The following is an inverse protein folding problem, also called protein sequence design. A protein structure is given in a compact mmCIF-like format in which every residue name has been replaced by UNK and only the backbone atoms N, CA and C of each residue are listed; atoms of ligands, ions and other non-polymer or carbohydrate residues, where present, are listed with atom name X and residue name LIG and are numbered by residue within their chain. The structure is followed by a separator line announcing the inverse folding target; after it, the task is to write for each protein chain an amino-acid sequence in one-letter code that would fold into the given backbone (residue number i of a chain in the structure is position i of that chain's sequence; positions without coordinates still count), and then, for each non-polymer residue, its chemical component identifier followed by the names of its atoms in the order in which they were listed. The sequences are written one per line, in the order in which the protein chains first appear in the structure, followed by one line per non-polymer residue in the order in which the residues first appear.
data_IF_829211455501
#
_entry.id   IF_829211455501
#
_cell.length_a   1.000
_cell.length_b   1.000
_cell.length_c   1.000
_cell.angle_alpha   90.00
_cell.angle_beta   90.00
_cell.angle_gamma   90.00
#
_symmetry.space_group_name_H-M   'P 1'
#
loop_
_entity.id
_entity.type
_entity.pdbx_description
1 polymer ?
#
# COMPACT_ATOMS: atom_id res chain seq x y z
N UNK A 1 56.51 -41.63 -42.35
CA UNK A 1 55.81 -42.22 -41.28
C UNK A 1 56.43 -40.97 -40.44
N UNK A 2 55.68 -39.76 -40.17
CA UNK A 2 55.73 -38.56 -39.23
C UNK A 2 54.17 -37.99 -39.40
N UNK A 3 53.53 -37.98 -38.19
CA UNK A 3 51.97 -37.16 -38.01
C UNK A 3 51.47 -37.38 -36.57
N UNK A 4 52.28 -36.25 -36.09
CA UNK A 4 51.84 -35.87 -34.79
C UNK A 4 50.38 -35.14 -35.00
N UNK A 5 49.73 -35.44 -34.39
CA UNK A 5 48.37 -34.33 -33.65
C UNK A 5 47.86 -34.49 -32.07
N UNK A 6 48.64 -33.46 -31.22
CA UNK A 6 48.09 -33.42 -30.15
C UNK A 6 46.52 -32.50 -29.93
N UNK A 7 45.44 -33.46 -29.91
CA UNK A 7 44.24 -32.97 -29.45
C UNK A 7 44.20 -31.64 -28.38
N UNK A 8 44.19 -30.75 -28.02
CA UNK A 8 43.92 -29.48 -27.31
C UNK A 8 42.39 -30.05 -26.88
N UNK A 9 42.24 -30.39 -25.42
CA UNK A 9 41.15 -30.47 -24.50
C UNK A 9 40.86 -28.93 -24.43
N UNK A 10 39.86 -28.24 -24.88
CA UNK A 10 39.42 -26.76 -24.47
C UNK A 10 38.66 -27.28 -22.73
N UNK A 11 38.92 -26.80 -22.06
CA UNK A 11 38.21 -26.89 -20.53
C UNK A 11 37.33 -25.78 -21.11
N UNK A 12 36.02 -25.80 -20.77
CA UNK A 12 35.04 -25.12 -20.66
C UNK A 12 35.21 -24.72 -19.32
N UNK A 13 35.39 -23.14 -18.83
CA UNK A 13 35.01 -22.76 -17.98
C UNK A 13 33.27 -22.21 -17.68
N UNK A 14 33.01 -22.74 -16.90
CA UNK A 14 30.75 -22.49 -16.16
C UNK A 14 31.55 -21.22 -15.54
N UNK A 15 31.23 -20.33 -15.83
CA UNK A 15 31.09 -19.05 -15.23
C UNK A 15 29.81 -19.17 -14.45
N UNK A 16 29.92 -19.50 -12.96
CA UNK A 16 29.17 -19.24 -12.23
C UNK A 16 28.42 -17.93 -12.08
N UNK A 17 26.94 -17.25 -12.60
CA UNK A 17 26.71 -15.73 -13.20
C UNK A 17 26.30 -16.07 -11.69
N UNK A 18 26.22 -14.86 -10.47
CA UNK A 18 25.44 -14.68 -9.19
C UNK A 18 24.28 -13.85 -9.20
N UNK A 19 23.17 -15.63 -9.29
CA UNK A 19 21.96 -14.71 -8.92
C UNK A 19 21.63 -13.65 -8.08
N UNK A 20 21.57 -12.61 -8.60
CA UNK A 20 20.79 -11.69 -7.97
C UNK A 20 19.68 -12.19 -7.22
N UNK A 21 19.67 -12.68 -5.76
CA UNK A 21 18.98 -12.54 -5.24
C UNK A 21 17.94 -11.59 -5.00
N UNK A 22 16.05 -12.03 -5.75
CA UNK A 22 15.01 -11.45 -5.56
C UNK A 22 14.96 -10.52 -3.91
N UNK A 23 15.29 -9.42 -3.51
CA UNK A 23 14.94 -9.02 -2.39
C UNK A 23 13.69 -9.28 -2.06
N UNK A 24 13.08 -9.78 -2.18
CA UNK A 24 11.11 -9.74 -1.61
C UNK A 24 10.83 -8.38 -1.22
N UNK A 25 10.38 -7.34 -1.65
CA UNK A 25 9.76 -6.42 -1.30
C UNK A 25 9.20 -6.14 0.61
N UNK A 26 10.06 -5.47 0.88
CA UNK A 26 9.94 -4.87 2.34
C UNK A 26 7.96 -5.54 2.63
N UNK A 27 7.94 -6.18 3.64
CA UNK A 27 6.79 -6.68 3.85
C UNK A 27 5.82 -5.02 4.03
N UNK A 28 4.44 -4.77 3.37
CA UNK A 28 3.77 -3.61 4.41
C UNK A 28 3.81 -3.53 5.66
N UNK A 29 4.23 -2.54 6.32
CA UNK A 29 4.73 -2.20 7.49
C UNK A 29 3.33 -2.14 8.74
N UNK A 30 1.70 -2.41 7.62
CA UNK A 30 0.77 -2.36 9.17
C UNK A 30 -0.21 -3.74 8.21
N UNK A 31 -1.15 -4.34 9.16
CA UNK A 31 -2.22 -5.16 8.26
C UNK A 31 -3.30 -4.92 9.21
N UNK A 32 -4.52 -5.09 8.55
CA UNK A 32 -5.97 -4.78 9.29
C UNK A 32 -6.38 -6.06 9.42
N UNK A 33 -6.56 -6.29 11.22
CA UNK A 33 -7.12 -6.84 11.80
C UNK A 33 -8.95 -6.79 11.66
N UNK A 34 -9.12 -7.81 10.93
CA UNK A 34 -10.65 -7.95 10.69
C UNK A 34 -11.28 -8.31 12.23
N UNK A 35 -10.86 -9.23 12.72
CA UNK A 35 -11.37 -8.98 14.21
C UNK A 35 -11.78 -7.68 15.10
N UNK A 36 -10.60 -7.13 15.21
CA UNK A 36 -10.52 -5.93 15.76
C UNK A 36 -11.21 -4.63 14.98
N UNK A 37 -11.44 -4.93 13.40
CA UNK A 37 -11.45 -3.80 12.95
C UNK A 37 -10.58 -2.50 12.96
N UNK A 38 -9.15 -2.91 12.94
CA UNK A 38 -8.05 -1.74 13.02
C UNK A 38 -6.53 -2.25 12.44
N UNK A 39 -6.11 -1.07 12.49
CA UNK A 39 -4.62 -1.95 12.04
C UNK A 39 -3.76 -1.96 12.72
N UNK A 40 -2.82 -2.77 12.85
CA UNK A 40 -2.13 -3.13 13.56
C UNK A 40 -0.51 -3.22 12.87
N UNK A 41 0.73 -3.66 13.74
CA UNK A 41 1.89 -3.75 13.41
C UNK A 41 2.47 -5.23 12.83
N UNK A 42 1.57 -6.28 12.79
CA UNK A 42 1.98 -7.40 12.17
C UNK A 42 0.54 -7.79 11.05
N UNK A 43 1.51 -8.50 9.73
CA UNK A 43 0.81 -8.80 8.88
C UNK A 43 1.32 -7.99 7.41
N UNK A 44 0.64 -8.57 6.13
CA UNK A 44 0.96 -7.91 5.10
C UNK A 44 -0.02 -7.30 4.56
N UNK A 45 -0.25 -6.34 4.27
CA UNK A 45 -1.35 -5.94 3.59
C UNK A 45 -1.86 -4.45 3.32
N UNK A 46 -1.43 -3.32 3.92
CA UNK A 46 -1.69 -1.91 3.78
C UNK A 46 -0.13 -1.23 3.50
N UNK A 47 0.08 -0.87 2.06
CA UNK A 47 0.97 0.68 1.75
C UNK A 47 0.48 1.37 2.25
N UNK A 48 1.32 2.64 3.44
CA UNK A 48 0.92 3.70 3.62
C UNK A 48 1.82 4.79 3.05
N UNK A 49 1.03 5.21 2.38
CA UNK A 49 1.88 6.92 2.23
C UNK A 49 1.45 8.18 3.18
N UNK A 50 2.84 8.70 3.09
CA UNK A 50 2.78 10.29 3.59
C UNK A 50 1.76 11.21 3.09
N UNK A 51 1.62 11.68 3.48
CA UNK A 51 0.46 13.27 2.73
C UNK A 51 0.88 14.39 3.53
N UNK A 52 0.61 15.84 3.01
CA UNK A 52 0.53 16.53 3.63
C UNK A 52 -0.17 16.60 4.82
N UNK A 53 0.54 18.05 5.88
CA UNK A 53 -0.07 17.91 6.81
C UNK A 53 -0.54 16.84 8.08
N UNK A 54 0.16 16.23 7.78
CA UNK A 54 0.52 15.32 9.09
C UNK A 54 -0.93 13.82 8.65
N UNK A 55 -1.03 13.89 7.49
CA UNK A 55 -1.95 13.19 6.64
C UNK A 55 -1.54 11.81 6.19
N UNK A 56 -1.86 10.05 6.59
CA UNK A 56 -1.26 9.22 6.19
C UNK A 56 -2.38 8.20 5.05
N UNK A 57 -2.19 8.17 3.66
CA UNK A 57 -3.36 7.39 2.85
C UNK A 57 -2.48 6.05 2.73
N UNK A 58 -3.58 5.19 2.67
CA UNK A 58 -3.06 3.87 2.65
C UNK A 58 -4.12 2.80 1.46
N UNK A 59 -4.01 1.83 1.12
CA UNK A 59 -4.91 0.81 0.11
C UNK A 59 -4.18 -0.21 1.06
N UNK A 60 -5.55 -1.17 0.96
CA UNK A 60 -5.18 -2.84 1.28
C UNK A 60 -6.29 -3.63 0.98
N UNK A 61 -6.20 -4.85 0.12
CA UNK A 61 -7.20 -5.67 0.42
C UNK A 61 -8.00 -6.55 1.24
N UNK A 62 -9.27 -6.23 1.78
CA UNK A 62 -9.84 -6.62 3.24
C UNK A 62 -9.86 -8.78 2.70
N UNK A 63 -10.36 -8.96 4.18
CA UNK A 63 -10.55 -10.42 3.96
C UNK A 63 -11.13 -10.67 2.71
N UNK A 64 -12.02 -10.61 2.94
CA UNK A 64 -13.35 -10.76 1.71
C UNK A 64 -13.32 -10.01 -0.10
N UNK A 65 -11.73 -9.55 -0.41
CA UNK A 65 -11.23 -9.64 -1.78
C UNK A 65 -11.73 -8.03 -1.86
N UNK A 66 -12.62 -7.36 -1.45
CA UNK A 66 -12.44 -6.17 -2.07
C UNK A 66 -11.15 -4.98 -1.08
N UNK A 67 -11.28 -4.19 -2.20
CA UNK A 67 -10.40 -3.05 -2.15
C UNK A 67 -10.68 -2.22 -0.90
N UNK A 68 -9.89 -1.62 -0.41
CA UNK A 68 -10.08 -0.80 1.13
C UNK A 68 -9.37 0.65 0.94
N UNK A 69 -9.51 1.60 0.99
CA UNK A 69 -8.83 2.76 0.66
C UNK A 69 -8.54 3.56 2.35
N UNK A 70 -7.84 4.29 3.02
CA UNK A 70 -7.50 4.96 4.14
C UNK A 70 -6.74 6.02 4.35
N UNK A 71 -7.84 7.45 4.41
CA UNK A 71 -6.62 8.87 5.01
C UNK A 71 -6.67 8.98 6.24
N UNK A 72 -5.90 8.93 6.84
CA UNK A 72 -5.63 9.37 8.32
C UNK A 72 -4.89 10.46 8.65
N UNK A 73 -5.85 11.46 9.46
CA UNK A 73 -5.14 12.64 10.33
C UNK A 73 -4.66 12.32 11.34
N UNK A 74 -3.28 12.31 11.64
CA UNK A 74 -2.42 11.12 12.68
C UNK A 74 -2.51 12.42 13.83
N UNK A 75 -2.73 13.80 13.45
CA UNK A 75 -2.42 14.46 14.83
C UNK A 75 -3.82 14.57 15.64
N UNK A 76 -4.70 13.77 14.62
CA UNK A 76 -6.38 14.36 15.70
C UNK A 76 -6.74 13.27 15.59
N UNK A 77 -5.92 11.95 14.87
CA UNK A 77 -6.66 10.37 14.63
C UNK A 77 -7.95 10.13 13.95
N UNK A 78 -7.89 10.93 13.70
CA UNK A 78 -9.34 11.35 12.26
C UNK A 78 -8.99 10.56 11.37
N UNK A 79 -10.21 9.61 11.00
CA UNK A 79 -10.43 9.21 9.57
C UNK A 79 -10.92 9.25 8.33
N UNK A 80 -10.78 8.33 7.60
CA UNK A 80 -11.63 8.28 6.58
C UNK A 80 -11.33 6.84 6.07
N UNK A 81 -12.32 5.93 5.98
CA UNK A 81 -11.97 4.59 5.61
C UNK A 81 -12.91 4.16 4.54
N UNK A 82 -12.77 4.05 3.04
CA UNK A 82 -13.95 3.81 2.07
C UNK A 82 -13.41 2.19 1.36
N UNK A 83 -14.45 1.90 0.81
CA UNK A 83 -14.61 0.78 0.63
C UNK A 83 -14.91 0.65 -0.96
N UNK A 84 -14.45 -0.37 -2.04
CA UNK A 84 -14.81 -0.11 -3.39
C UNK A 84 -15.32 -1.19 -3.57
N UNK A 85 -16.28 -1.78 -4.80
CA UNK A 85 -16.23 -2.97 -5.36
C UNK A 85 -16.07 -3.05 -6.48
N UNK A 86 -15.17 -4.00 -7.09
CA UNK A 86 -14.48 -4.51 -8.01
C UNK A 86 -14.76 -2.99 -9.20
N UNK A 87 -16.02 -3.90 -9.56
CA UNK A 87 -16.62 -2.79 -10.88
C UNK A 87 -16.56 -1.47 -11.02
N UNK A 88 -16.07 -0.13 -9.58
CA UNK A 88 -16.16 1.02 -9.10
C UNK A 88 -14.74 1.45 -8.78
N UNK A 89 -14.10 0.61 -8.97
CA UNK A 89 -12.60 1.04 -7.84
C UNK A 89 -11.76 1.52 -8.41
N UNK A 90 -11.94 1.27 -9.92
CA UNK A 90 -10.82 2.91 -10.70
C UNK A 90 -11.50 3.74 -10.70
N UNK A 91 -12.58 4.47 -10.60
CA UNK A 91 -13.12 5.61 -10.51
C UNK A 91 -13.27 6.25 -9.14
N UNK A 92 -13.44 5.06 -8.04
CA UNK A 92 -13.20 6.26 -6.87
C UNK A 92 -11.92 6.23 -6.64
N UNK A 93 -10.61 5.53 -6.97
CA UNK A 93 -9.32 5.73 -6.60
C UNK A 93 -9.27 6.91 -7.78
N UNK A 94 -9.28 6.86 -8.60
CA UNK A 94 -8.75 8.08 -9.68
C UNK A 94 -9.37 9.59 -8.86
N UNK A 95 -10.52 9.42 -8.38
CA UNK A 95 -11.46 10.88 -7.75
C UNK A 95 -10.60 11.13 -6.66
N UNK A 96 -10.40 10.05 -5.14
CA UNK A 96 -9.69 10.44 -4.22
C UNK A 96 -8.32 10.91 -4.62
N UNK A 97 -7.76 10.19 -5.66
CA UNK A 97 -6.08 10.94 -5.50
C UNK A 97 -6.22 12.45 -6.21
N UNK A 98 -7.24 12.52 -6.89
CA UNK A 98 -7.13 14.03 -7.62
C UNK A 98 -7.97 14.77 -6.57
N UNK A 99 -8.84 14.38 -5.22
CA UNK A 99 -8.96 14.97 -4.20
C UNK A 99 -7.93 15.18 -3.33
N UNK A 100 -6.79 14.73 -3.26
CA UNK A 100 -5.66 14.73 -2.82
C UNK A 100 -4.95 15.43 -3.45
N UNK A 101 -4.75 15.33 -4.80
CA UNK A 101 -4.02 16.46 -5.39
C UNK A 101 -4.39 17.92 -6.12
N UNK A 102 -5.61 17.89 -5.46
CA UNK A 102 -6.47 19.47 -5.73
C UNK A 102 -5.66 20.36 -4.72
N UNK A 103 -5.55 21.63 -5.82
CA UNK A 103 -5.27 23.10 -4.97
C UNK A 103 -6.31 23.74 -3.66
N UNK A 104 -7.41 22.82 -4.38
CA UNK A 104 -8.85 23.32 -3.13
C UNK A 104 -8.59 22.86 -1.91
N UNK A 105 -8.68 23.67 -0.41
CA UNK A 105 -9.13 22.69 0.25
C UNK A 105 -10.53 22.03 0.42
N UNK A 106 -9.87 20.89 0.94
CA UNK A 106 -11.17 19.63 0.55
C UNK A 106 -11.04 19.14 2.04
N UNK A 107 -12.34 18.90 2.98
CA UNK A 107 -12.43 18.38 4.12
C UNK A 107 -12.80 16.61 4.06
N UNK A 108 -11.82 15.64 4.81
CA UNK A 108 -12.34 14.32 5.12
C UNK A 108 -14.40 14.16 4.78
N UNK A 109 -15.14 14.99 5.57
CA UNK A 109 -16.53 14.85 4.95
C UNK A 109 -16.51 14.73 4.01
N UNK A 110 -16.12 16.30 3.05
CA UNK A 110 -16.79 16.34 1.13
C UNK A 110 -16.28 14.97 0.67
N UNK A 111 -14.78 14.94 1.08
CA UNK A 111 -13.87 13.94 -0.02
C UNK A 111 -14.82 12.31 0.25
N UNK A 112 -15.40 12.15 1.46
CA UNK A 112 -16.49 10.52 1.99
C UNK A 112 -17.23 10.60 1.15
N UNK A 113 -18.59 11.98 0.72
CA UNK A 113 -19.49 12.31 0.27
C UNK A 113 -18.80 11.98 -1.04
N UNK A 114 -18.08 12.45 -1.89
CA UNK A 114 -17.77 12.36 -3.15
C UNK A 114 -17.48 11.37 -3.68
N UNK A 115 -16.59 10.54 -2.71
CA UNK A 115 -16.64 9.12 -2.57
C UNK A 115 -18.19 8.09 -2.84
N UNK A 116 -18.77 8.33 -2.03
CA UNK A 116 -19.85 7.83 -1.54
C UNK A 116 -20.80 7.93 -3.42
N UNK A 117 -20.58 9.33 -3.65
CA UNK A 117 -21.34 9.70 -4.66
C UNK A 117 -20.87 8.41 -6.40
N UNK A 118 -20.31 8.03 -5.64
CA UNK A 118 -19.17 6.89 -7.03
C UNK A 118 -19.45 5.30 -6.60
N UNK A 119 -20.12 5.49 -5.15
CA UNK A 119 -20.71 3.75 -5.32
C UNK A 119 -19.83 2.98 -3.81
N UNK A 120 -18.34 3.90 -3.18
CA UNK A 120 -18.05 3.74 -2.43
C UNK A 120 -18.74 3.61 -1.01
N UNK A 121 -18.64 2.26 -0.28
CA UNK A 121 -19.08 2.71 1.29
C UNK A 121 -17.99 3.52 1.88
N UNK A 122 -18.19 4.10 2.71
CA UNK A 122 -17.63 5.32 3.56
C UNK A 122 -18.03 5.03 4.83
N UNK A 123 -16.73 4.60 5.61
CA UNK A 123 -16.72 5.03 7.47
C UNK A 123 -15.85 6.25 7.91
N UNK A 124 -16.05 7.19 8.81
CA UNK A 124 -15.53 8.17 9.26
C UNK A 124 -15.47 7.87 10.69
N UNK A 125 -14.67 8.28 11.67
CA UNK A 125 -14.52 7.70 13.01
C UNK A 125 -13.07 8.53 14.02
N UNK A 126 -12.61 8.14 14.53
CA UNK A 126 -11.34 8.99 15.32
C UNK A 126 -10.85 8.09 16.24
N UNK A 127 -9.47 7.47 16.52
CA UNK A 127 -8.81 6.28 17.29
C UNK A 127 -9.49 5.05 17.25
N UNK A 128 -10.39 4.58 16.72
CA UNK A 128 -11.38 2.73 16.89
C UNK A 128 -10.21 1.81 15.84
N UNK A 129 -9.51 2.93 14.94
CA UNK A 129 -8.88 1.72 14.21
C UNK A 129 -7.27 1.51 14.11
N UNK A 130 -6.71 1.97 15.67
CA UNK A 130 -5.61 2.47 15.83
C UNK A 130 -4.69 3.29 14.30
N UNK A 131 -2.86 3.41 15.05
CA UNK A 131 -2.09 4.30 14.35
C UNK A 131 -0.99 3.84 13.38
N UNK A 132 -1.01 2.43 13.14
CA UNK A 132 0.36 2.02 13.22
C UNK A 132 0.91 2.26 11.44
N UNK A 133 0.00 3.42 10.88
CA UNK A 133 0.36 4.31 10.09
C UNK A 133 0.84 5.07 10.43
N UNK A 134 0.46 5.62 10.93
CA UNK A 134 1.04 6.73 11.75
C UNK A 134 2.34 6.87 12.39
N UNK A 135 2.67 5.44 13.64
CA UNK A 135 3.73 5.23 14.11
C UNK A 135 4.60 5.03 12.90
N UNK A 136 4.26 4.39 12.21
CA UNK A 136 5.49 4.35 10.97
C UNK A 136 6.03 5.15 10.28
N UNK A 137 4.87 6.50 9.60
CA UNK A 137 5.54 7.11 9.22
C UNK A 137 6.21 8.38 10.28
N UNK A 138 5.82 8.24 11.62
CA UNK A 138 6.69 8.76 12.46
C UNK A 138 5.79 9.88 12.51
N UNK A 139 4.81 9.97 12.35
CA UNK A 139 3.61 11.15 12.71
C UNK A 139 2.81 11.52 13.99
N UNK A 140 2.75 10.26 14.73
CA UNK A 140 2.11 10.58 16.39
C UNK A 140 3.95 10.71 16.67
N UNK A 141 3.52 11.63 18.10
CA UNK A 141 4.41 11.96 18.85
C UNK A 141 4.57 10.88 20.35
#
# INVERSE_FOLDING_TARGET
MRGLRLLRVCAVAVGLVPSAALALSPLPPCAWDAEAQAFADEGAGVFVLAEANGFASGAFTAPDGRQWGLLHHCPTDKYLLFVTEEADHDAVWERFRALLETSVPVTMPEIGVDLALLGAGVRRGQGDIGNCDCEHLGLVK
#
